data_IF_093475352266
#
_entry.id   IF_093475352266
#
_cell.length_a   1.000
_cell.length_b   1.000
_cell.length_c   1.000
_cell.angle_alpha   90.00
_cell.angle_beta   90.00
_cell.angle_gamma   90.00
#
_symmetry.space_group_name_H-M   'P 1'
#
loop_
_entity.id
_entity.type
_entity.pdbx_description
1 polymer ?
#
# COMPACT_ATOMS: atom_id res chain seq x y z
N UNK A 1 13.13 -13.02 20.19
CA UNK A 1 12.70 -13.17 18.95
C UNK A 1 11.59 -13.01 19.17
N UNK A 2 11.00 -12.22 18.22
CA UNK A 2 9.12 -12.03 18.04
C UNK A 2 8.89 -11.97 16.70
N UNK A 3 7.91 -12.99 16.38
CA UNK A 3 7.55 -14.12 14.76
C UNK A 3 7.10 -12.45 14.24
N UNK A 4 7.76 -12.36 12.75
CA UNK A 4 7.34 -11.33 12.07
C UNK A 4 6.09 -11.64 11.39
N UNK A 5 4.94 -12.40 12.00
CA UNK A 5 3.45 -11.67 12.29
C UNK A 5 3.25 -11.00 13.01
N UNK A 6 4.03 -10.05 14.13
CA UNK A 6 3.54 -9.20 14.86
C UNK A 6 3.86 -7.88 14.20
N UNK A 7 5.44 -8.10 13.25
CA UNK A 7 5.03 -6.55 12.51
C UNK A 7 4.33 -6.03 11.55
N UNK A 8 3.22 -7.34 11.15
CA UNK A 8 2.30 -6.46 9.82
C UNK A 8 1.36 -6.21 10.96
N UNK A 9 0.97 -6.13 12.09
CA UNK A 9 -0.40 -5.34 12.78
C UNK A 9 0.07 -4.08 13.06
N UNK A 10 1.69 -3.81 13.41
CA UNK A 10 1.88 -2.31 13.44
C UNK A 10 1.99 -1.17 12.76
N UNK A 11 2.44 -1.97 11.58
CA UNK A 11 2.55 -0.89 10.49
C UNK A 11 0.67 -0.30 9.96
N UNK A 12 -0.09 -1.06 9.88
CA UNK A 12 -1.45 -0.42 8.74
C UNK A 12 -2.07 -2.08 7.55
N UNK A 13 -0.93 -2.84 8.14
CA UNK A 13 -1.10 -4.00 6.60
C UNK A 13 -1.92 -5.28 7.02
N UNK A 14 -2.74 -5.20 7.11
CA UNK A 14 -3.77 -6.49 7.25
C UNK A 14 -3.09 -7.66 6.90
N UNK A 15 -2.66 -8.71 7.51
CA UNK A 15 -2.28 -9.98 7.53
C UNK A 15 -3.28 -10.32 6.78
N UNK A 16 -3.04 -11.24 5.88
CA UNK A 16 -4.60 -11.84 4.94
C UNK A 16 -4.36 -13.41 6.28
N UNK A 17 -5.75 -13.24 6.71
CA UNK A 17 -6.38 -13.99 7.60
C UNK A 17 -7.65 -13.82 7.72
N UNK A 18 -8.86 -14.59 6.84
CA UNK A 18 -10.14 -14.91 7.20
C UNK A 18 -10.99 -13.77 7.87
N UNK A 19 -12.26 -13.23 6.97
CA UNK A 19 -13.64 -13.62 7.35
C UNK A 19 -14.11 -14.17 6.15
N UNK A 20 -14.78 -14.85 5.57
CA UNK A 20 -15.79 -14.84 4.93
C UNK A 20 -17.47 -15.18 5.65
N UNK A 21 -17.90 -14.36 5.91
CA UNK A 21 -19.82 -14.44 5.54
C UNK A 21 -20.13 -13.42 5.76
N UNK A 22 -21.43 -13.63 4.96
CA UNK A 22 -22.80 -12.73 4.79
C UNK A 22 -22.75 -11.21 5.19
N UNK A 23 -23.18 -10.32 4.70
CA UNK A 23 -24.61 -9.28 4.93
C UNK A 23 -25.27 -8.73 3.57
N UNK A 24 -26.01 -9.28 3.04
CA UNK A 24 -26.16 -7.89 1.92
C UNK A 24 -27.20 -7.74 2.61
N UNK A 25 -26.73 -5.91 2.24
CA UNK A 25 -28.19 -5.08 1.73
C UNK A 25 -27.65 -3.49 1.22
N UNK A 26 -28.03 -3.07 0.06
CA UNK A 26 -28.23 -1.59 0.14
C UNK A 26 -27.12 -0.58 -0.06
N UNK A 27 -26.91 -0.61 -1.34
CA UNK A 27 -26.01 0.54 -1.60
C UNK A 27 -26.92 1.44 -2.43
N UNK A 28 -27.33 3.00 -1.65
CA UNK A 28 -27.99 3.96 -2.78
C UNK A 28 -26.79 4.58 -3.18
N UNK A 29 -27.09 4.54 -4.62
CA UNK A 29 -25.75 5.38 -5.83
C UNK A 29 -25.35 6.93 -5.25
N UNK A 30 -23.59 6.44 -5.33
CA UNK A 30 -23.31 7.70 -5.69
C UNK A 30 -23.44 8.38 -6.72
N UNK A 31 -22.97 9.77 -6.60
CA UNK A 31 -22.95 11.12 -7.50
C UNK A 31 -22.48 10.27 -9.17
N UNK A 32 -22.82 10.26 -10.06
CA UNK A 32 -22.57 10.34 -11.69
C UNK A 32 -21.53 11.35 -11.47
N UNK A 33 -20.71 10.31 -12.12
CA UNK A 33 -19.40 10.45 -12.49
C UNK A 33 -19.27 11.37 -14.28
N UNK A 34 -18.86 12.52 -14.43
CA UNK A 34 -19.18 13.16 -15.38
C UNK A 34 -18.11 12.88 -16.79
N UNK A 35 -18.11 12.99 -17.56
CA UNK A 35 -17.68 12.65 -19.02
C UNK A 35 -16.31 13.16 -19.84
N UNK A 36 -15.46 12.69 -18.40
CA UNK A 36 -13.86 13.76 -18.99
C UNK A 36 -13.08 12.27 -19.54
N UNK A 37 -12.25 12.61 -20.39
CA UNK A 37 -11.26 11.07 -20.77
C UNK A 37 -11.05 10.51 -19.71
N UNK A 38 -11.46 8.99 -20.09
CA UNK A 38 -10.86 7.95 -19.46
C UNK A 38 -9.54 7.24 -19.83
N UNK A 39 -8.59 7.29 -18.67
CA UNK A 39 -7.38 6.80 -18.91
C UNK A 39 -7.28 5.24 -17.98
N UNK A 40 -6.26 4.12 -18.88
CA UNK A 40 -6.19 3.35 -18.73
C UNK A 40 -5.21 3.14 -17.72
N UNK A 41 -4.79 2.15 -16.81
CA UNK A 41 -3.27 2.71 -15.94
C UNK A 41 -2.70 0.83 -16.50
N UNK A 42 -1.25 0.69 -15.74
CA UNK A 42 -0.93 -0.37 -16.33
C UNK A 42 -1.44 -1.79 -15.71
N UNK A 43 -2.52 -1.42 -14.85
CA UNK A 43 -2.98 -2.95 -14.45
C UNK A 43 -4.63 -3.00 -15.26
N UNK A 44 -4.79 -2.28 -16.04
CA UNK A 44 -6.07 -2.34 -17.09
C UNK A 44 -7.03 -2.02 -15.68
N UNK A 45 -6.70 -1.00 -15.32
CA UNK A 45 -7.85 -0.69 -14.51
C UNK A 45 -8.35 0.98 -14.72
N UNK A 46 -9.42 1.06 -15.41
CA UNK A 46 -9.65 2.57 -15.61
C UNK A 46 -9.50 3.61 -14.83
N UNK A 47 -9.52 5.04 -15.17
CA UNK A 47 -9.09 6.09 -14.01
C UNK A 47 -9.40 7.29 -14.83
N UNK A 48 -10.32 7.92 -13.73
CA UNK A 48 -11.11 9.32 -14.46
C UNK A 48 -9.31 10.58 -14.45
N UNK A 49 -10.34 11.53 -14.80
CA UNK A 49 -9.29 12.73 -14.02
C UNK A 49 -8.78 13.03 -12.42
N UNK A 50 -9.97 12.39 -12.12
CA UNK A 50 -9.48 12.31 -10.47
C UNK A 50 -10.45 11.42 -9.88
N UNK A 51 -9.98 11.06 -8.31
CA UNK A 51 -10.28 9.79 -7.83
C UNK A 51 -10.40 10.32 -6.43
N UNK A 52 -11.15 9.62 -5.78
CA UNK A 52 -11.31 10.10 -4.54
C UNK A 52 -11.13 8.62 -3.28
N UNK A 53 -10.04 9.19 -2.72
CA UNK A 53 -9.70 7.94 -1.84
C UNK A 53 -9.76 8.31 -0.72
N UNK A 54 -8.56 7.27 0.31
CA UNK A 54 -9.36 7.42 1.42
C UNK A 54 -7.57 6.76 2.08
N UNK A 55 -7.90 7.41 3.60
CA UNK A 55 -6.53 7.62 4.27
C UNK A 55 -6.63 7.87 5.69
N UNK A 56 -6.52 6.83 6.59
CA UNK A 56 -5.72 7.08 8.06
C UNK A 56 -4.56 7.58 8.53
N UNK A 57 -4.50 9.12 9.19
CA UNK A 57 -3.32 9.27 9.40
C UNK A 57 -3.73 10.32 10.46
N UNK A 58 -2.24 10.51 11.49
CA UNK A 58 -2.27 10.93 12.71
C UNK A 58 -2.66 12.87 12.49
N UNK A 59 -3.20 13.34 13.35
CA UNK A 59 -3.48 14.51 13.53
C UNK A 59 -2.06 15.21 13.26
N UNK A 60 -1.09 14.99 13.23
CA UNK A 60 0.15 15.81 12.65
C UNK A 60 0.01 16.06 10.91
N UNK A 61 -0.01 15.46 10.47
CA UNK A 61 -0.86 15.88 9.14
C UNK A 61 -1.62 16.51 8.73
N UNK A 62 -2.47 16.64 9.64
CA UNK A 62 -3.45 17.64 8.90
C UNK A 62 -2.38 19.33 9.98
N UNK A 63 -2.43 19.31 10.84
CA UNK A 63 -1.34 20.14 11.24
C UNK A 63 -0.73 20.65 10.23
N UNK A 64 0.29 20.01 9.58
CA UNK A 64 1.65 20.32 8.53
C UNK A 64 0.73 20.82 7.05
N UNK A 65 -0.53 20.43 6.77
CA UNK A 65 -1.11 20.48 6.05
C UNK A 65 -1.61 22.17 5.79
N UNK A 66 -2.24 22.38 6.99
CA UNK A 66 -3.09 24.05 7.42
C UNK A 66 -1.53 24.95 6.94
N UNK A 67 -0.07 24.35 7.88
CA UNK A 67 0.51 25.52 7.93
C UNK A 67 1.73 25.76 6.52
N UNK A 68 1.72 24.61 5.53
CA UNK A 68 2.49 24.67 4.59
C UNK A 68 2.10 24.26 3.46
N UNK A 69 0.68 23.94 3.37
CA UNK A 69 -0.17 23.50 2.23
C UNK A 69 -0.07 22.45 1.40
N UNK A 70 0.76 21.85 2.02
CA UNK A 70 1.57 20.74 1.41
C UNK A 70 2.21 19.53 2.91
N UNK A 71 1.81 18.24 2.16
CA UNK A 71 2.41 17.21 3.15
C UNK A 71 3.33 16.39 2.65
N UNK A 72 4.32 15.96 2.91
CA UNK A 72 5.14 14.57 2.24
C UNK A 72 5.89 13.74 3.75
N UNK A 73 5.90 12.48 3.52
CA UNK A 73 6.03 11.82 5.13
C UNK A 73 7.16 11.83 5.24
N UNK A 74 7.92 11.73 6.57
CA UNK A 74 9.56 12.10 6.59
C UNK A 74 9.87 11.31 7.13
N UNK A 75 11.48 11.01 7.14
CA UNK A 75 11.93 9.51 7.90
C UNK A 75 11.64 9.32 9.24
N UNK A 76 11.58 10.75 10.18
CA UNK A 76 11.16 10.49 11.41
C UNK A 76 9.80 9.94 11.84
N UNK A 77 9.08 10.03 10.93
CA UNK A 77 7.65 9.18 11.33
C UNK A 77 7.56 7.89 10.89
N UNK A 78 8.46 7.30 9.88
CA UNK A 78 8.76 5.85 10.43
C UNK A 78 9.27 5.15 11.25
N UNK A 79 10.34 6.13 11.83
CA UNK A 79 11.06 6.12 12.97
C UNK A 79 9.86 5.50 14.07
N UNK A 80 9.18 6.55 14.07
CA UNK A 80 8.30 7.10 15.76
C UNK A 80 6.72 5.44 15.69
N UNK A 81 6.78 5.28 14.10
CA UNK A 81 5.70 4.42 13.95
C UNK A 81 6.27 2.90 13.94
N UNK A 82 7.56 2.40 13.39
CA UNK A 82 8.14 0.88 13.14
C UNK A 82 9.37 0.85 14.44
N UNK A 83 10.17 1.83 15.28
CA UNK A 83 10.35 1.37 16.62
C UNK A 83 12.38 0.92 15.43
N UNK A 84 12.33 -0.42 16.50
CA UNK A 84 13.50 -1.34 15.64
C UNK A 84 13.01 -1.68 14.42
N UNK A 85 12.05 -1.90 13.27
CA UNK A 85 11.42 -2.18 12.51
C UNK A 85 11.75 -0.90 11.23
N UNK A 86 11.97 -0.05 11.97
CA UNK A 86 12.47 1.61 10.96
C UNK A 86 13.16 1.36 9.62
N UNK A 87 14.51 0.87 9.97
CA UNK A 87 15.56 0.56 9.39
C UNK A 87 15.06 -0.18 7.61
N UNK A 88 14.08 -1.75 8.39
CA UNK A 88 13.40 -2.48 7.32
C UNK A 88 12.54 -1.82 5.75
N UNK A 89 11.90 -1.44 6.98
CA UNK A 89 10.69 -0.01 6.42
C UNK A 89 11.52 0.66 5.16
N UNK A 90 12.01 1.47 5.86
CA UNK A 90 12.89 2.37 4.67
C UNK A 90 13.86 2.03 3.41
N UNK A 91 14.41 0.63 3.78
CA UNK A 91 14.56 0.22 2.37
C UNK A 91 13.45 -0.09 1.83
N UNK A 92 12.54 -0.78 2.22
CA UNK A 92 11.40 -1.55 1.19
C UNK A 92 10.48 -0.30 0.79
N UNK A 93 10.30 1.13 1.36
CA UNK A 93 10.19 2.01 0.67
C UNK A 93 10.60 3.06 -0.72
N UNK A 94 11.96 2.81 -0.33
CA UNK A 94 12.83 3.65 -1.00
C UNK A 94 13.12 2.58 -2.10
N UNK A 95 12.58 1.53 -2.00
CA UNK A 95 12.30 0.29 -3.44
C UNK A 95 11.35 0.74 -3.74
N UNK A 96 10.46 0.84 -3.44
CA UNK A 96 8.96 1.33 -4.04
C UNK A 96 8.99 2.47 -4.57
N UNK A 97 9.32 3.54 -4.24
CA UNK A 97 9.42 4.76 -4.30
C UNK A 97 10.28 4.96 -5.75
N UNK A 98 11.45 4.33 -5.57
CA UNK A 98 12.55 4.30 -7.02
C UNK A 98 11.68 3.12 -8.01
N UNK A 99 11.34 2.31 -8.15
CA UNK A 99 10.15 1.82 -8.72
C UNK A 99 8.76 2.29 -9.42
N UNK A 100 8.37 3.32 -8.49
CA UNK A 100 7.20 4.08 -8.82
C UNK A 100 7.62 5.68 -9.36
N UNK A 101 9.09 5.84 -9.20
CA UNK A 101 9.44 7.43 -10.33
C UNK A 101 9.46 7.22 -11.38
N UNK A 102 9.19 5.55 -11.75
CA UNK A 102 9.64 5.22 -13.24
C UNK A 102 8.17 5.26 -14.37
N UNK A 103 7.52 5.77 -13.16
CA UNK A 103 5.79 5.62 -13.33
C UNK A 103 5.40 6.94 -13.43
N UNK A 104 5.61 7.64 -12.66
CA UNK A 104 4.83 8.92 -11.65
C UNK A 104 5.79 9.61 -10.98
N UNK A 105 5.72 10.94 -11.33
CA UNK A 105 7.06 12.09 -10.63
C UNK A 105 6.65 12.08 -8.99
N UNK A 106 7.27 11.62 -8.47
CA UNK A 106 7.24 11.57 -7.23
C UNK A 106 7.74 12.76 -6.22
N UNK A 107 8.41 13.80 -7.11
CA UNK A 107 8.82 15.11 -6.38
C UNK A 107 10.10 14.72 -5.39
N UNK A 108 10.67 13.89 -5.75
CA UNK A 108 11.67 13.30 -4.82
C UNK A 108 11.69 12.75 -3.19
N UNK A 109 10.34 12.62 -3.16
CA UNK A 109 10.01 12.34 -1.90
C UNK A 109 10.46 11.18 -1.72
N UNK A 110 11.19 10.74 -0.33
CA UNK A 110 11.51 9.02 -0.40
C UNK A 110 10.72 8.11 0.64
N UNK A 111 9.24 8.73 0.56
CA UNK A 111 8.48 7.37 0.98
C UNK A 111 6.99 7.97 0.78
N UNK A 112 6.02 6.98 -0.04
CA UNK A 112 4.44 6.83 -0.32
C UNK A 112 3.77 7.45 1.19
N UNK A 113 2.71 8.12 0.98
CA UNK A 113 1.07 7.86 1.31
C UNK A 113 0.42 7.26 1.12
N UNK A 114 -0.18 6.45 1.60
CA UNK A 114 -1.03 5.40 1.25
C UNK A 114 -2.13 5.37 1.33
N UNK A 115 -3.26 5.03 0.60
CA UNK A 115 -4.55 5.42 0.17
C UNK A 115 -5.68 3.79 -0.05
N UNK A 116 -6.58 4.06 0.59
CA UNK A 116 -7.51 3.00 0.12
C UNK A 116 -8.82 3.59 -1.31
N UNK A 117 -8.96 3.04 -1.64
CA UNK A 117 -10.22 3.07 -2.73
C UNK A 117 -11.26 3.36 -2.64
N UNK A 118 -11.54 2.59 -1.61
CA UNK A 118 -12.94 2.80 -0.87
C UNK A 118 -13.12 2.71 0.40
N UNK A 119 -13.88 3.31 1.32
CA UNK A 119 -13.95 3.71 2.15
C UNK A 119 -13.82 2.67 3.38
N UNK A 120 -15.14 1.56 2.99
CA UNK A 120 -15.14 0.72 3.94
C UNK A 120 -13.67 -0.42 3.83
N UNK A 121 -12.90 -0.25 3.30
CA UNK A 121 -12.01 -0.78 3.36
C UNK A 121 -10.28 -0.16 4.23
N UNK A 122 -10.96 1.08 4.35
CA UNK A 122 -9.94 1.81 5.21
C UNK A 122 -9.37 1.37 6.67
N UNK A 123 -7.92 1.27 6.82
CA UNK A 123 -7.85 1.59 8.22
C UNK A 123 -8.68 2.06 9.15
N UNK A 124 -9.37 0.85 9.96
CA UNK A 124 -10.72 1.41 10.69
C UNK A 124 -10.42 2.20 11.92
N UNK A 125 -11.05 3.67 12.04
CA UNK A 125 -10.55 4.91 12.69
C UNK A 125 -10.10 3.94 14.16
N UNK A 126 -9.10 4.85 14.65
CA UNK A 126 -8.52 4.25 16.38
C UNK A 126 -8.72 5.91 16.88
N UNK A 127 -8.54 5.56 18.29
CA UNK A 127 -8.56 6.96 19.55
C UNK A 127 -7.19 7.45 18.58
N UNK A 128 -7.19 8.59 18.67
CA UNK A 128 -6.22 10.11 18.26
C UNK A 128 -5.44 9.84 16.54
N UNK A 129 -6.87 9.16 16.26
CA UNK A 129 -6.55 9.11 14.40
C UNK A 129 -7.35 10.07 13.74
N UNK A 130 -7.18 10.23 12.46
CA UNK A 130 -7.74 10.83 11.43
C UNK A 130 -8.22 10.44 10.24
N UNK A 131 -9.55 10.04 9.47
CA UNK A 131 -9.73 9.92 8.85
C UNK A 131 -10.03 10.90 7.36
N UNK A 132 -9.22 10.78 6.08
CA UNK A 132 -9.17 11.76 5.06
C UNK A 132 -10.00 11.05 3.89
N UNK A 133 -10.94 11.95 3.48
CA UNK A 133 -11.24 11.60 2.14
C UNK A 133 -10.54 12.52 0.62
N UNK A 134 -9.58 12.45 0.58
CA UNK A 134 -9.35 12.86 -0.68
C UNK A 134 -9.14 13.14 -2.19
N UNK A 135 -9.67 14.27 -2.59
CA UNK A 135 -9.84 13.98 -4.41
C UNK A 135 -8.54 13.89 -5.11
N UNK A 136 -7.85 12.87 -5.41
CA UNK A 136 -6.46 13.25 -6.17
C UNK A 136 -6.47 13.09 -7.86
N UNK A 137 -5.88 14.06 -8.66
CA UNK A 137 -5.63 14.17 -9.57
C UNK A 137 -4.89 12.41 -10.59
N UNK A 138 -5.24 11.91 -11.61
CA UNK A 138 -4.74 11.04 -11.97
C UNK A 138 -2.99 10.80 -12.16
N UNK A 139 -2.66 12.24 -12.15
CA UNK A 139 -1.18 12.47 -12.27
C UNK A 139 -0.20 12.29 -11.19
N UNK A 140 -1.67 12.20 -10.08
CA UNK A 140 -0.64 12.62 -8.57
C UNK A 140 -1.08 11.47 -8.43
N UNK A 141 -1.49 10.37 -8.45
CA UNK A 141 -1.32 8.73 -7.96
C UNK A 141 -0.74 7.94 -8.59
N UNK A 142 -0.45 6.46 -7.91
CA UNK A 142 -0.40 5.10 -8.57
C UNK A 142 -1.22 4.33 -7.44
N UNK A 143 -1.76 3.17 -8.63
CA UNK A 143 -2.45 2.05 -8.13
C UNK A 143 -1.44 0.92 -8.17
N UNK A 144 -1.34 -0.02 -6.91
CA UNK A 144 -0.97 -0.59 -6.49
C UNK A 144 -1.49 -2.01 -6.22
N UNK A 145 -0.96 -3.16 -6.55
CA UNK A 145 -1.74 -4.68 -6.22
C UNK A 145 -1.13 -4.79 -4.74
N UNK A 146 -1.79 -4.49 -3.91
CA UNK A 146 -1.79 -4.55 -2.42
C UNK A 146 -1.62 -5.63 -1.96
N UNK A 147 -2.12 -6.87 -2.53
CA UNK A 147 -1.84 -8.30 -2.04
C UNK A 147 -0.63 -8.73 -2.74
N UNK A 148 -0.11 -8.22 -3.86
CA UNK A 148 1.46 -8.40 -4.54
C UNK A 148 1.82 -7.54 -3.85
N UNK A 149 1.26 -6.55 -3.06
CA UNK A 149 2.58 -6.03 -2.11
C UNK A 149 3.15 -6.45 -0.88
N UNK A 150 2.00 -7.74 -0.74
CA UNK A 150 1.81 -8.03 0.79
C UNK A 150 3.46 -9.05 0.20
N UNK A 151 3.54 -9.66 -0.62
CA UNK A 151 4.67 -10.47 -1.12
C UNK A 151 6.04 -9.55 -0.77
N UNK A 152 5.83 -8.68 -1.44
CA UNK A 152 7.07 -7.92 -1.79
C UNK A 152 8.15 -7.82 0.01
N UNK A 153 6.66 -7.05 0.67
CA UNK A 153 6.84 -7.06 2.14
C UNK A 153 7.43 -8.01 2.76
N UNK A 154 7.16 -9.65 2.58
CA UNK A 154 8.17 -10.80 2.90
C UNK A 154 8.96 -11.46 2.39
N UNK A 155 9.54 -10.69 0.96
CA UNK A 155 10.63 -10.70 0.02
C UNK A 155 9.98 -12.05 -0.93
N UNK A 156 8.85 -12.29 -0.83
CA UNK A 156 8.45 -13.22 -1.75
C UNK A 156 8.22 -13.16 -3.51
N UNK A 157 8.49 -13.71 -4.19
CA UNK A 157 8.10 -13.88 -5.88
C UNK A 157 6.57 -13.26 -5.86
N UNK A 158 6.39 -12.18 -6.69
CA UNK A 158 5.47 -12.23 -7.23
C UNK A 158 5.10 -12.46 -8.74
N UNK A 159 4.29 -14.07 -8.51
CA UNK A 159 4.06 -14.63 -9.59
C UNK A 159 2.98 -14.20 -10.72
N UNK A 160 3.12 -14.49 -12.12
CA UNK A 160 1.88 -13.85 -13.04
C UNK A 160 0.88 -15.25 -13.13
N UNK A 161 1.15 -16.11 -12.65
CA UNK A 161 0.47 -17.44 -13.06
C UNK A 161 0.70 -18.22 -11.73
N UNK A 162 0.00 -19.50 -11.72
CA UNK A 162 0.17 -20.80 -11.28
C UNK A 162 1.06 -21.58 -11.51
N UNK A 163 1.69 -21.31 -13.18
CA UNK A 163 2.64 -21.98 -13.63
C UNK A 163 3.70 -21.55 -13.13
N UNK A 164 3.84 -19.84 -13.62
CA UNK A 164 5.22 -19.28 -12.93
C UNK A 164 5.54 -19.76 -11.62
N UNK A 165 4.56 -19.74 -10.65
CA UNK A 165 4.53 -19.46 -9.11
C UNK A 165 5.71 -21.51 -9.18
N UNK A 166 4.83 -22.35 -9.85
CA UNK A 166 4.75 -23.48 -9.89
C UNK A 166 6.42 -23.61 -10.53
N UNK A 167 6.82 -23.33 -11.58
CA UNK A 167 8.36 -22.73 -12.22
C UNK A 167 9.34 -22.23 -10.82
N UNK A 168 8.83 -21.28 -10.22
CA UNK A 168 9.67 -21.01 -9.36
C UNK A 168 10.14 -21.34 -8.24
N UNK A 169 9.21 -22.02 -7.68
CA UNK A 169 9.37 -22.61 -6.28
C UNK A 169 10.11 -24.15 -6.73
N UNK A 170 10.14 -24.63 -8.02
CA UNK A 170 10.44 -25.71 -8.29
C UNK A 170 12.00 -25.03 -8.36
N UNK A 171 12.88 -23.83 -8.28
CA UNK A 171 13.81 -23.62 -8.63
C UNK A 171 14.40 -23.81 -7.22
N UNK A 172 13.68 -22.84 -6.36
CA UNK A 172 14.29 -22.81 -4.93
C UNK A 172 14.14 -24.21 -4.55
N UNK A 173 13.73 -25.02 -4.38
CA UNK A 173 13.89 -26.48 -4.14
C UNK A 173 14.84 -27.39 -4.95
N UNK A 174 15.69 -27.05 -6.30
CA UNK A 174 16.45 -27.28 -6.84
C UNK A 174 17.64 -26.67 -5.77
N UNK A 175 17.64 -25.54 -5.65
CA UNK A 175 18.47 -25.10 -4.68
C UNK A 175 18.71 -25.27 -3.28
N UNK A 176 17.77 -25.69 -2.89
CA UNK A 176 18.28 -26.01 -1.24
C UNK A 176 17.51 -25.07 -0.54
N UNK A 177 16.64 -23.99 -1.15
CA UNK A 177 15.81 -23.24 -0.39
C UNK A 177 14.24 -23.59 -0.23
N UNK A 178 14.06 -23.52 1.41
CA UNK A 178 12.58 -23.73 1.81
C UNK A 178 11.70 -22.55 1.29
N UNK A 179 12.28 -20.95 0.97
CA UNK A 179 11.27 -19.83 0.88
C UNK A 179 12.11 -18.60 0.11
N UNK A 180 11.60 -17.79 -0.44
CA UNK A 180 12.59 -16.36 -0.95
C UNK A 180 12.96 -15.82 -0.12
N UNK A 181 12.75 -15.63 1.26
CA UNK A 181 13.14 -14.81 2.61
C UNK A 181 14.51 -15.46 2.71
N UNK A 182 15.02 -16.52 2.37
CA UNK A 182 16.27 -17.33 2.63
C UNK A 182 16.99 -16.70 2.07
N UNK A 183 16.65 -16.13 0.36
CA UNK A 183 17.68 -15.37 -0.20
C UNK A 183 17.85 -13.71 0.05
N UNK A 184 17.43 -13.47 1.03
CA UNK A 184 17.61 -12.13 1.58
C UNK A 184 17.71 -11.73 3.18
N UNK A 185 17.24 -12.93 4.06
CA UNK A 185 17.90 -12.84 5.33
C UNK A 185 18.82 -14.08 5.88
N UNK A 186 19.52 -14.71 4.80
CA UNK A 186 20.22 -15.62 5.15
C UNK A 186 21.45 -15.54 4.28
N UNK A 187 22.26 -16.09 4.76
CA UNK A 187 23.70 -15.83 3.91
C UNK A 187 23.85 -16.78 2.68
N UNK A 188 22.60 -17.62 2.43
CA UNK A 188 22.48 -18.29 1.24
C UNK A 188 22.29 -17.49 -0.13
N UNK A 189 21.59 -16.20 0.22
CA UNK A 189 21.26 -15.22 -0.72
C UNK A 189 23.01 -14.54 -1.19
N UNK A 190 24.19 -14.73 -0.71
CA UNK A 190 25.08 -14.73 -1.49
C UNK A 190 25.81 -15.36 -2.26
N UNK A 191 25.26 -16.80 -2.54
CA UNK A 191 25.28 -17.62 -3.50
C UNK A 191 24.64 -17.94 -4.34
N UNK A 192 23.32 -17.34 -4.68
CA UNK A 192 22.26 -17.14 -5.54
C UNK A 192 21.82 -15.83 -6.08
N UNK A 193 22.87 -14.81 -6.71
CA UNK A 193 22.28 -13.71 -7.01
C UNK A 193 21.79 -13.51 -8.27
N UNK A 194 21.45 -14.07 -8.86
CA UNK A 194 20.46 -14.60 -10.19
C UNK A 194 18.56 -15.11 -9.38
N UNK A 195 18.80 -15.84 -8.73
CA UNK A 195 17.50 -16.11 -8.34
C UNK A 195 17.16 -15.00 -7.59
N UNK A 196 17.88 -14.22 -6.57
CA UNK A 196 17.95 -13.05 -5.81
C UNK A 196 16.82 -11.41 -6.81
N UNK A 197 18.12 -11.67 -7.92
CA UNK A 197 17.86 -10.80 -8.46
C UNK A 197 16.23 -10.75 -9.27
N UNK A 198 16.34 -12.03 -9.67
CA UNK A 198 14.53 -12.62 -10.20
C UNK A 198 13.59 -12.58 -9.56
N UNK A 199 13.71 -12.74 -8.01
CA UNK A 199 12.29 -12.05 -7.15
C UNK A 199 12.17 -10.60 -6.98
N UNK A 200 13.14 -9.79 -6.67
CA UNK A 200 13.28 -8.37 -6.90
C UNK A 200 12.76 -7.56 -8.46
N UNK A 201 13.31 -8.15 -9.30
CA UNK A 201 12.38 -7.97 -10.43
C UNK A 201 11.17 -8.36 -10.64
N UNK A 202 10.21 -9.69 -10.01
CA UNK A 202 9.09 -10.06 -9.86
C UNK A 202 8.18 -8.73 -9.37
N UNK A 203 8.89 -8.42 -7.91
CA UNK A 203 7.89 -7.03 -6.96
C UNK A 203 7.78 -6.25 -8.19
N UNK A 204 8.03 -5.77 -9.45
CA UNK A 204 7.68 -4.47 -10.41
C UNK A 204 6.42 -4.41 -10.85
N UNK A 205 5.93 -6.02 -10.67
CA UNK A 205 4.68 -6.65 -10.78
C UNK A 205 3.37 -6.11 -10.25
N UNK A 206 3.42 -5.71 -9.06
CA UNK A 206 2.79 -4.79 -7.87
C UNK A 206 2.35 -3.72 -8.99
N UNK A 207 2.58 -2.94 -9.84
CA UNK A 207 2.11 -1.85 -10.54
C UNK A 207 1.49 -2.43 -12.06
N UNK A 208 1.80 -3.76 -12.43
CA UNK A 208 1.05 -4.28 -13.87
C UNK A 208 -0.30 -5.52 -13.52
N UNK A 209 -0.15 -6.19 -12.42
CA UNK A 209 -0.64 -7.33 -12.17
C UNK A 209 -2.02 -7.13 -11.42
N UNK A 210 -3.32 -6.80 -12.52
CA UNK A 210 -4.59 -6.61 -12.02
C UNK A 210 -4.81 -7.62 -10.68
N UNK A 211 -5.39 -7.56 -9.57
CA UNK A 211 -5.97 -8.62 -8.60
C UNK A 211 -7.13 -8.88 -9.30
N UNK A 212 -7.73 -9.57 -8.88
CA UNK A 212 -9.42 -10.42 -8.96
C UNK A 212 -9.84 -9.63 -8.49
N UNK A 213 -10.07 -9.19 -7.35
CA UNK A 213 -10.75 -8.27 -6.72
C UNK A 213 -10.24 -6.76 -7.09
N UNK A 214 -10.46 -5.93 -7.77
CA UNK A 214 -10.39 -4.76 -8.10
C UNK A 214 -10.18 -3.69 -6.84
N UNK A 215 -11.66 -3.79 -6.50
CA UNK A 215 -11.92 -3.16 -5.13
C UNK A 215 -11.33 -3.28 -3.98
N UNK A 216 -10.97 -4.39 -3.78
CA UNK A 216 -10.35 -5.40 -2.30
C UNK A 216 -8.54 -4.94 -2.42
N UNK A 217 -7.81 -5.46 -3.60
CA UNK A 217 -6.92 -5.80 -3.73
C UNK A 217 -5.82 -4.97 -4.34
N UNK A 218 -6.58 -3.21 -4.75
CA UNK A 218 -5.46 -2.18 -4.96
C UNK A 218 -6.09 -1.58 -3.81
N UNK A 219 -4.50 -0.99 -3.68
CA UNK A 219 -4.44 0.18 -2.67
C UNK A 219 -3.83 1.43 -3.92
N UNK A 220 -3.86 2.44 -3.33
CA UNK A 220 -3.34 3.70 -4.20
C UNK A 220 -2.27 5.01 -3.52
N UNK A 221 -1.28 5.24 -4.28
CA UNK A 221 -0.14 5.70 -3.60
C UNK A 221 0.12 7.15 -4.50
N UNK A 222 0.66 8.10 -3.27
CA UNK A 222 0.96 8.86 -3.63
C UNK A 222 2.06 9.92 -2.88
N UNK A 223 3.40 11.04 -2.88
CA UNK A 223 4.54 10.93 -2.63
C UNK A 223 4.18 12.51 -2.01
N UNK A 224 2.79 13.44 -2.51
CA UNK A 224 2.96 14.59 -1.73
C UNK A 224 0.85 14.73 -1.95
N UNK A 225 0.26 15.43 -0.63
CA UNK A 225 -0.61 15.75 0.14
C UNK A 225 -0.83 17.45 -0.45
N UNK A 226 -2.09 17.72 -1.10
CA UNK A 226 -1.97 19.15 -0.53
C UNK A 226 -3.34 19.58 -0.48
N UNK A 227 -3.43 20.74 0.37
CA UNK A 227 -4.96 21.03 1.53
C UNK A 227 -5.75 21.09 0.39
N UNK A 228 -5.66 21.78 -0.93
CA UNK A 228 -6.78 21.78 -2.21
C UNK A 228 -7.47 20.42 -2.50
N UNK A 229 -6.61 19.27 -2.05
CA UNK A 229 -7.07 18.39 -2.51
C UNK A 229 -8.33 17.68 -1.07
N UNK A 230 -7.88 18.06 0.02
CA UNK A 230 -8.87 17.47 1.19
C UNK A 230 -10.12 17.75 0.90
N UNK A 231 -11.35 16.66 0.71
CA UNK A 231 -12.81 16.89 0.77
C UNK A 231 -13.56 16.51 2.30
N UNK A 232 -12.59 15.99 2.99
CA UNK A 232 -13.50 15.65 3.95
C UNK A 232 -12.11 15.16 5.33
N UNK A 233 -12.57 15.46 6.42
CA UNK A 233 -11.44 14.75 7.96
C UNK A 233 -12.83 14.32 9.14
N UNK A 234 -12.30 13.78 9.50
CA UNK A 234 -13.38 12.89 10.44
C UNK A 234 -12.02 12.57 11.25
N UNK A 235 -12.20 13.03 12.52
CA UNK A 235 -11.50 13.17 13.66
C UNK A 235 -12.04 12.18 14.52
N UNK A 236 -11.44 11.29 15.08
CA UNK A 236 -11.44 9.79 16.40
C UNK A 236 -10.94 10.41 17.68
N UNK A 237 -11.29 11.52 18.37
CA UNK A 237 -10.69 11.67 19.79
C UNK A 237 -10.78 10.70 20.66
N UNK A 238 -9.81 11.03 21.97
CA UNK A 238 -10.25 10.11 23.13
C UNK A 238 -11.52 10.00 23.76
N UNK A 239 -12.44 9.35 23.75
CA UNK A 239 -13.66 8.89 24.40
C UNK A 239 -15.16 8.86 23.13
N UNK A 240 -14.57 8.89 22.10
CA UNK A 240 -16.05 9.29 20.79
C UNK A 240 -16.17 8.14 20.36
N UNK A 241 -15.26 7.26 20.84
CA UNK A 241 -15.72 5.85 19.74
C UNK A 241 -16.67 5.11 20.91
N UNK A 242 -17.26 5.32 21.79
CA UNK A 242 -18.42 4.99 22.62
C UNK A 242 -19.70 5.28 22.24
N UNK A 243 -20.25 4.29 21.60
CA UNK A 243 -21.07 4.56 21.26
C UNK A 243 -22.43 4.83 22.03
N UNK A 244 -23.66 5.43 22.21
CA UNK A 244 -24.94 5.35 23.16
C UNK A 244 -24.80 4.15 23.80
N UNK A 245 -24.53 3.85 25.47
CA UNK A 245 -25.31 2.85 25.61
C UNK A 245 -27.05 2.36 25.32
#
# INVERSE_FOLDING_TARGET
MCNGRDAAKACGTPVLEAQLRDDRLAIEAGPKEGKGERKMNRMQIEEGKSRILWTRQSPELRRELERSGKYRVKQEYLEKKNGNMSGYYDRLYRWYTRAASRILDTGGAPYPIWFNLTEDRMLQPVEGSEILAVELPAEAYLLCNYEAWGYVVNYFYVALSREDEERHRAELRKNGLKSDDELFLTEKGNFYPILKREVEKSWERIFTLRPDDTERGVAATSWELRSEWIREVRSYEKGALDGPE
#
